data_IF_369388988537
#
_entry.id   IF_369388988537
#
_cell.length_a   1.000
_cell.length_b   1.000
_cell.length_c   1.000
_cell.angle_alpha   90.00
_cell.angle_beta   90.00
_cell.angle_gamma   90.00
#
_symmetry.space_group_name_H-M   'P 1'
#
loop_
_entity.id
_entity.type
_entity.pdbx_description
1 polymer ?
#
# COMPACT_ATOMS: atom_id res chain seq x y z
N UNK A 1 -3.28 11.40 7.65
CA UNK A 1 -2.38 10.66 8.51
C UNK A 1 -0.57 10.73 8.60
N UNK A 2 -0.36 10.86 9.78
CA UNK A 2 1.30 10.86 9.75
C UNK A 2 1.61 9.16 10.64
N UNK A 3 2.94 8.61 9.74
CA UNK A 3 3.41 7.60 10.29
C UNK A 3 4.72 7.65 10.59
N UNK A 4 5.23 7.59 11.41
CA UNK A 4 6.95 7.70 11.67
C UNK A 4 7.16 6.37 11.70
N UNK A 5 7.91 5.61 11.03
CA UNK A 5 8.08 4.36 10.59
C UNK A 5 9.70 4.20 10.64
N UNK A 6 10.50 5.18 11.15
CA UNK A 6 12.13 4.85 11.23
C UNK A 6 12.54 6.26 12.29
N UNK A 7 12.13 5.80 13.47
CA UNK A 7 11.83 7.00 14.25
C UNK A 7 12.86 7.49 15.57
N UNK A 8 13.58 8.56 15.91
CA UNK A 8 14.10 8.44 16.71
C UNK A 8 13.01 9.62 18.03
N UNK A 9 14.14 10.33 18.67
CA UNK A 9 13.00 11.10 19.55
C UNK A 9 12.50 12.53 18.42
N UNK A 10 11.15 12.47 18.38
CA UNK A 10 10.49 14.35 17.48
C UNK A 10 9.33 14.36 18.44
N UNK A 11 9.03 15.84 18.23
CA UNK A 11 7.82 16.04 18.53
C UNK A 11 6.83 16.84 17.45
N UNK A 12 5.57 16.36 18.05
CA UNK A 12 4.43 16.78 17.26
C UNK A 12 3.65 18.00 17.96
N UNK A 13 3.68 19.57 17.69
CA UNK A 13 3.66 20.51 18.49
C UNK A 13 4.40 20.71 19.82
N UNK A 14 3.93 20.27 20.84
CA UNK A 14 4.45 20.18 22.46
C UNK A 14 4.24 18.63 23.05
N UNK A 15 3.80 17.91 21.98
CA UNK A 15 3.73 16.70 22.43
C UNK A 15 5.29 15.68 21.95
N UNK A 16 6.07 15.33 22.69
CA UNK A 16 7.17 14.36 22.44
C UNK A 16 6.76 12.79 22.42
N UNK A 17 7.76 12.00 21.79
CA UNK A 17 7.56 10.84 20.89
C UNK A 17 8.73 10.18 20.94
N UNK A 18 8.65 8.65 21.21
CA UNK A 18 10.20 8.11 20.30
C UNK A 18 9.72 6.85 19.66
N UNK A 19 10.30 6.31 18.67
CA UNK A 19 9.71 5.07 17.69
C UNK A 19 9.08 5.50 16.99
N UNK A 20 8.33 4.01 16.69
CA UNK A 20 7.75 4.12 15.59
C UNK A 20 6.25 4.46 15.81
N UNK A 21 5.51 5.39 15.49
CA UNK A 21 4.08 5.46 15.98
C UNK A 21 2.68 6.23 14.34
N UNK A 22 1.91 5.94 14.61
CA UNK A 22 1.08 6.04 13.73
C UNK A 22 -0.27 7.11 14.30
N UNK A 23 -0.28 7.96 13.50
CA UNK A 23 -1.01 9.38 13.90
C UNK A 23 -2.18 9.93 12.75
N UNK A 24 -3.22 9.53 13.89
CA UNK A 24 -4.98 10.02 12.98
C UNK A 24 -4.52 11.97 13.04
N UNK A 25 -4.33 12.55 11.82
CA UNK A 25 -4.69 13.73 12.21
C UNK A 25 -6.18 13.99 11.40
N UNK A 26 -6.63 14.81 12.52
CA UNK A 26 -8.27 15.03 11.50
C UNK A 26 -8.80 16.12 11.61
N UNK A 27 -8.07 17.06 11.41
CA UNK A 27 -8.14 18.93 11.25
C UNK A 27 -7.34 19.12 10.17
N UNK A 28 -7.88 20.42 9.64
CA UNK A 28 -6.72 21.28 8.39
C UNK A 28 -6.13 21.93 9.13
N UNK A 29 -5.83 21.35 10.48
CA UNK A 29 -4.85 22.31 11.37
C UNK A 29 -3.20 22.16 10.73
N UNK A 30 -2.54 23.20 10.92
CA UNK A 30 -1.30 23.07 10.36
C UNK A 30 -0.27 22.19 11.79
N UNK A 31 0.35 21.11 11.54
CA UNK A 31 1.20 20.93 12.59
C UNK A 31 2.60 20.99 12.37
N UNK A 32 3.60 21.49 14.06
CA UNK A 32 4.95 21.66 13.62
C UNK A 32 5.88 20.27 14.04
N UNK A 33 6.41 19.25 13.08
CA UNK A 33 7.01 18.32 13.13
C UNK A 33 8.68 19.29 13.96
N UNK A 34 8.91 18.49 14.96
CA UNK A 34 10.97 18.70 15.03
C UNK A 34 11.15 17.47 15.58
N UNK A 35 12.52 17.00 14.73
CA UNK A 35 13.88 16.41 15.21
C UNK A 35 14.11 16.54 16.15
N UNK A 36 14.45 15.75 17.62
CA UNK A 36 14.96 15.79 19.17
C UNK A 36 16.23 15.54 18.62
N UNK A 37 16.09 14.39 18.78
CA UNK A 37 17.44 13.79 18.76
C UNK A 37 17.65 12.00 17.66
N UNK A 38 18.77 12.43 16.68
CA UNK A 38 18.82 11.31 15.46
C UNK A 38 17.76 11.48 14.47
N UNK A 39 17.87 10.95 14.05
CA UNK A 39 17.50 10.82 12.60
C UNK A 39 15.96 10.47 12.60
N UNK A 40 14.97 10.93 11.99
CA UNK A 40 13.24 10.54 11.46
C UNK A 40 13.03 10.29 10.70
N UNK A 41 12.69 9.33 10.03
CA UNK A 41 11.52 9.19 8.88
C UNK A 41 10.24 9.33 9.26
N UNK A 42 9.13 9.76 8.51
CA UNK A 42 7.83 10.23 8.56
C UNK A 42 7.04 9.80 6.87
N UNK A 43 6.09 9.31 6.78
CA UNK A 43 5.56 9.18 5.69
C UNK A 43 3.72 10.30 6.14
N UNK A 44 3.69 11.22 5.79
CA UNK A 44 2.47 12.05 5.90
C UNK A 44 2.09 11.54 4.39
N UNK A 45 0.40 10.85 4.44
CA UNK A 45 -0.41 10.80 4.06
C UNK A 45 -2.10 11.57 4.09
N UNK A 46 -2.05 12.06 3.08
CA UNK A 46 -3.63 13.31 3.14
C UNK A 46 -4.34 12.73 1.88
N UNK A 47 -5.76 13.08 1.78
CA UNK A 47 -6.73 12.87 0.89
C UNK A 47 -7.87 13.93 1.01
N UNK A 48 -8.27 14.15 -0.25
CA UNK A 48 -9.47 14.37 -0.45
C UNK A 48 -11.05 13.45 -0.01
N UNK A 49 -11.60 13.77 0.56
CA UNK A 49 -12.49 12.37 0.82
C UNK A 49 -13.73 12.43 -0.12
N UNK A 50 -13.59 11.02 -0.78
CA UNK A 50 -14.51 10.77 -1.90
C UNK A 50 -15.72 10.79 -1.42
N UNK A 51 -16.10 11.23 -0.21
CA UNK A 51 -17.95 10.84 -0.07
C UNK A 51 -18.54 9.91 -0.50
N UNK A 52 -17.89 8.80 -0.56
CA UNK A 52 -18.84 7.49 -1.05
C UNK A 52 -19.11 6.50 -0.25
N UNK A 53 -20.11 5.63 -0.15
CA UNK A 53 -20.02 4.50 0.62
C UNK A 53 -18.79 3.86 0.31
N UNK A 54 -18.58 3.10 1.32
CA UNK A 54 -17.35 2.03 1.12
C UNK A 54 -18.14 0.60 1.49
N UNK A 55 -17.92 -0.53 0.85
CA UNK A 55 -18.00 -2.06 1.52
C UNK A 55 -16.76 -2.70 0.96
N UNK A 56 -16.32 -3.04 2.12
CA UNK A 56 -14.78 -4.10 2.27
C UNK A 56 -15.41 -5.75 2.04
N UNK A 57 -14.75 -6.68 1.27
CA UNK A 57 -14.69 -8.10 2.19
C UNK A 57 -13.54 -8.56 0.89
N UNK A 58 -12.79 -9.25 1.77
CA UNK A 58 -11.59 -9.67 1.49
C UNK A 58 -10.80 -8.47 0.60
N UNK A 59 -10.53 -8.96 -0.73
CA UNK A 59 -9.05 -8.80 -1.40
C UNK A 59 -10.44 -7.37 -2.19
N UNK A 60 -11.66 -7.19 -2.03
CA UNK A 60 -12.33 -6.12 -3.09
C UNK A 60 -12.94 -5.30 -1.82
N UNK A 61 -12.83 -3.82 -2.56
CA UNK A 61 -13.15 -2.69 -1.97
C UNK A 61 -14.53 -2.00 -3.25
N UNK A 62 -15.69 -1.91 -2.65
CA UNK A 62 -16.68 -1.29 -3.65
C UNK A 62 -17.71 -0.25 -3.29
N UNK A 63 -18.35 -0.07 -3.49
CA UNK A 63 -19.82 0.82 -3.26
C UNK A 63 -20.54 0.19 -2.44
N UNK A 64 -21.22 -0.98 -2.60
CA UNK A 64 -22.05 -1.91 -2.36
C UNK A 64 -21.32 -3.31 -2.08
N UNK A 65 -22.69 -4.03 -1.61
CA UNK A 65 -22.33 -5.23 -0.85
C UNK A 65 -22.56 -6.19 -1.98
N UNK A 66 -23.54 -5.99 -3.37
CA UNK A 66 -24.14 -6.66 -4.78
C UNK A 66 -22.94 -6.17 -5.89
N UNK A 67 -21.72 -5.51 -5.50
CA UNK A 67 -20.85 -4.85 -6.66
C UNK A 67 -19.46 -5.78 -6.02
N UNK A 68 -19.62 -6.28 -4.65
CA UNK A 68 -18.18 -6.96 -4.15
C UNK A 68 -18.51 -8.31 -4.54
N UNK A 69 -20.19 -8.65 -4.44
CA UNK A 69 -20.25 -10.15 -4.62
C UNK A 69 -20.00 -10.17 -6.07
N UNK A 70 -20.40 -9.11 -6.53
CA UNK A 70 -19.98 -9.64 -8.83
C UNK A 70 -18.56 -9.31 -9.00
N UNK A 71 -17.73 -8.53 -7.78
CA UNK A 71 -16.82 -8.45 -8.38
C UNK A 71 -15.48 -10.12 -8.27
N UNK A 72 -16.16 -10.66 -7.02
CA UNK A 72 -16.04 -12.27 -6.72
C UNK A 72 -16.24 -13.06 -7.63
N UNK A 73 -17.50 -12.92 -8.11
CA UNK A 73 -18.24 -13.85 -9.66
C UNK A 73 -16.92 -13.47 -10.49
N UNK A 74 -16.65 -12.14 -10.77
CA UNK A 74 -15.51 -12.05 -12.12
C UNK A 74 -14.46 -12.14 -11.76
N UNK A 75 -13.78 -12.66 -10.71
CA UNK A 75 -12.88 -12.74 -10.55
C UNK A 75 -12.93 -14.73 -10.39
N UNK A 76 -13.92 -15.25 -10.19
CA UNK A 76 -13.84 -16.53 -10.49
C UNK A 76 -13.68 -17.16 -11.89
N UNK A 77 -14.53 -16.35 -12.66
CA UNK A 77 -14.96 -16.99 -14.07
C UNK A 77 -13.61 -16.63 -14.88
N UNK A 78 -12.65 -15.63 -14.46
CA UNK A 78 -11.55 -15.01 -15.65
C UNK A 78 -10.21 -14.89 -14.77
N UNK A 79 -10.24 -15.04 -13.19
CA UNK A 79 -9.14 -14.33 -12.41
C UNK A 79 -8.11 -12.96 -13.12
N UNK A 80 -9.47 -12.11 -13.64
CA UNK A 80 -8.95 -10.85 -14.16
C UNK A 80 -8.46 -10.74 -15.60
N UNK A 81 -8.86 -11.31 -16.35
CA UNK A 81 -8.14 -11.44 -17.41
C UNK A 81 -7.46 -13.31 -18.45
N UNK A 82 -7.59 -14.12 -17.09
CA UNK A 82 -6.59 -15.34 -17.21
C UNK A 82 -5.36 -15.43 -16.86
N UNK A 83 -5.34 -15.71 -15.79
CA UNK A 83 -3.94 -15.96 -14.88
C UNK A 83 -2.66 -16.65 -16.29
N UNK A 84 -1.79 -15.70 -16.32
CA UNK A 84 -1.23 -16.43 -18.18
C UNK A 84 -0.17 -17.56 -17.57
N UNK A 85 0.07 -17.32 -16.39
CA UNK A 85 0.90 -18.79 -16.09
C UNK A 85 0.20 -20.00 -16.15
N UNK A 86 0.80 -21.10 -16.05
CA UNK A 86 0.76 -22.62 -16.07
C UNK A 86 0.72 -23.27 -14.48
N UNK A 87 1.04 -22.12 -13.61
CA UNK A 87 0.91 -22.42 -12.20
C UNK A 87 0.75 -20.88 -11.38
N UNK A 88 -0.48 -21.28 -10.09
CA UNK A 88 -0.74 -20.30 -9.01
C UNK A 88 0.29 -19.77 -8.85
N UNK A 89 1.49 -20.15 -8.20
CA UNK A 89 2.44 -20.17 -7.84
C UNK A 89 3.71 -19.87 -8.65
N UNK A 90 4.43 -19.27 -9.82
CA UNK A 90 5.29 -19.14 -10.46
C UNK A 90 6.36 -18.65 -10.24
N UNK A 91 7.04 -19.75 -9.76
CA UNK A 91 8.50 -19.58 -8.93
C UNK A 91 9.50 -19.22 -10.36
N UNK A 92 10.68 -18.70 -10.04
CA UNK A 92 11.29 -18.31 -10.88
C UNK A 92 12.60 -19.52 -11.38
N UNK A 93 12.52 -20.46 -10.31
CA UNK A 93 13.50 -21.52 -10.43
C UNK A 93 14.33 -21.27 -8.98
N UNK A 94 15.40 -22.16 -9.39
CA UNK A 94 16.47 -22.01 -7.70
C UNK A 94 17.77 -20.79 -7.88
N UNK A 95 17.89 -20.59 -9.64
CA UNK A 95 18.52 -19.36 -9.81
C UNK A 95 17.98 -17.89 -9.22
N UNK A 96 18.80 -17.40 -8.49
CA UNK A 96 18.72 -15.98 -7.89
C UNK A 96 19.34 -14.97 -9.15
N UNK A 97 18.57 -15.33 -10.47
CA UNK A 97 18.77 -14.35 -11.20
C UNK A 97 17.28 -12.85 -11.66
N UNK A 98 17.52 -12.14 -11.47
CA UNK A 98 17.09 -10.57 -11.70
C UNK A 98 16.91 -11.19 -13.08
N UNK A 99 15.23 -10.32 -13.59
CA UNK A 99 14.95 -10.20 -15.21
C UNK A 99 13.81 -9.62 -15.35
N UNK A 100 14.02 -9.06 -16.74
CA UNK A 100 12.18 -8.28 -16.60
C UNK A 100 12.23 -9.15 -17.96
N UNK A 101 10.52 -9.74 -17.79
CA UNK A 101 9.88 -9.88 -19.07
C UNK A 101 8.55 -9.38 -20.32
N UNK A 102 9.09 -9.23 -20.79
CA UNK A 102 8.11 -7.97 -21.59
C UNK A 102 6.47 -8.57 -22.12
N UNK A 103 5.59 -7.95 -22.33
CA UNK A 103 4.48 -8.49 -23.34
C UNK A 103 4.80 -9.59 -24.34
N UNK A 104 5.80 -8.89 -25.17
CA UNK A 104 6.35 -9.57 -26.72
C UNK A 104 7.49 -11.05 -26.45
N UNK A 105 7.32 -11.48 -24.93
CA UNK A 105 8.09 -12.11 -25.12
C UNK A 105 9.62 -12.09 -24.66
N UNK A 106 9.89 -10.57 -24.76
CA UNK A 106 11.25 -10.11 -24.50
C UNK A 106 12.05 -10.32 -22.77
N UNK A 107 12.76 -11.28 -22.79
CA UNK A 107 13.80 -10.95 -21.21
C UNK A 107 14.98 -10.16 -21.43
N UNK A 108 15.14 -9.17 -20.40
CA UNK A 108 16.36 -8.83 -20.40
C UNK A 108 16.60 -9.12 -18.84
N UNK A 109 18.12 -9.22 -18.77
CA UNK A 109 19.16 -9.60 -17.81
C UNK A 109 19.77 -8.47 -17.14
N UNK A 110 19.91 -8.25 -16.01
CA UNK A 110 20.90 -7.72 -15.54
C UNK A 110 22.09 -7.53 -15.92
N UNK A 111 22.89 -6.28 -16.70
CA UNK A 111 24.55 -6.33 -16.92
C UNK A 111 25.30 -6.67 -15.86
#
# INVERSE_FOLDING_TARGET
MLYAFDANNYSIDQDEYIGEKIFKLVDKKNIKLKGIIGTSKFLLVEGMPINEPVYAYGPFVMNTEEAVLQAYKDFRDHQFGGWPFDKTDPVHGKEASRFAKFPVGRIELPK
#
